data_IF_848022019113
#
_entry.id   IF_848022019113
#
_cell.length_a   1.000
_cell.length_b   1.000
_cell.length_c   1.000
_cell.angle_alpha   90.00
_cell.angle_beta   90.00
_cell.angle_gamma   90.00
#
_symmetry.space_group_name_H-M   'P 1'
#
loop_
_entity.id
_entity.type
_entity.pdbx_description
1 polymer ?
#
# COMPACT_ATOMS: atom_id res chain seq x y z
N UNK A 1 72.99 -35.38 -27.34
CA UNK A 1 72.71 -36.50 -26.57
C UNK A 1 70.93 -36.26 -26.07
N UNK A 2 70.29 -36.21 -26.88
CA UNK A 2 68.85 -37.44 -26.99
C UNK A 2 67.72 -37.17 -26.39
N UNK A 3 66.68 -37.12 -26.75
CA UNK A 3 65.63 -37.49 -27.86
C UNK A 3 64.44 -37.11 -27.65
N UNK A 4 64.12 -36.65 -28.52
CA UNK A 4 62.54 -36.45 -28.89
C UNK A 4 61.71 -37.48 -28.98
N UNK A 5 60.16 -37.09 -29.21
CA UNK A 5 59.14 -36.00 -29.26
C UNK A 5 57.70 -36.84 -28.92
N UNK A 6 56.70 -36.31 -28.72
CA UNK A 6 55.36 -36.09 -28.93
C UNK A 6 54.44 -35.46 -28.57
N UNK A 7 53.48 -34.97 -29.67
CA UNK A 7 52.30 -34.20 -29.81
C UNK A 7 52.30 -33.03 -29.17
N UNK A 8 51.84 -31.98 -30.24
CA UNK A 8 50.69 -31.75 -31.36
C UNK A 8 49.70 -30.63 -31.80
N UNK A 9 49.63 -29.90 -32.50
CA UNK A 9 49.08 -28.52 -32.85
C UNK A 9 48.08 -29.07 -33.22
N UNK A 10 46.81 -27.99 -32.96
CA UNK A 10 45.89 -27.12 -33.51
C UNK A 10 45.23 -26.43 -32.38
N UNK A 11 45.21 -24.74 -32.68
CA UNK A 11 44.62 -24.11 -34.18
C UNK A 11 43.18 -23.40 -33.48
N UNK A 12 43.04 -22.30 -33.20
CA UNK A 12 42.00 -21.46 -33.82
C UNK A 12 40.26 -21.85 -33.55
N UNK A 13 39.70 -21.50 -32.83
CA UNK A 13 38.26 -21.55 -33.07
C UNK A 13 37.65 -20.29 -31.66
N UNK A 14 37.69 -19.34 -31.90
CA UNK A 14 36.74 -18.13 -31.14
C UNK A 14 36.44 -16.64 -32.09
N UNK A 15 36.67 -16.92 -33.26
CA UNK A 15 35.27 -16.02 -33.98
C UNK A 15 34.80 -16.67 -35.19
N UNK A 16 33.15 -16.61 -35.11
CA UNK A 16 32.20 -16.92 -35.89
C UNK A 16 31.29 -17.59 -34.14
N UNK A 17 30.52 -16.65 -33.72
CA UNK A 17 29.70 -16.09 -33.40
C UNK A 17 28.78 -15.06 -33.05
N UNK A 18 29.32 -14.11 -34.23
CA UNK A 18 28.53 -12.70 -34.24
C UNK A 18 27.96 -13.34 -35.53
N UNK A 19 26.81 -12.67 -35.80
CA UNK A 19 26.30 -13.11 -37.27
C UNK A 19 25.50 -14.80 -37.22
N UNK A 20 24.32 -14.64 -36.39
CA UNK A 20 23.23 -15.57 -36.34
C UNK A 20 21.84 -15.20 -35.54
N UNK A 21 21.31 -14.11 -35.60
CA UNK A 21 19.94 -14.27 -34.81
C UNK A 21 19.67 -12.31 -35.02
N UNK A 22 19.99 -11.79 -36.39
CA UNK A 22 19.09 -10.85 -36.78
C UNK A 22 18.18 -11.27 -38.49
N UNK A 23 17.36 -12.67 -38.38
CA UNK A 23 16.17 -12.71 -39.20
C UNK A 23 14.99 -12.59 -38.53
N UNK A 24 13.84 -11.66 -39.07
CA UNK A 24 12.45 -12.47 -38.26
C UNK A 24 11.84 -11.70 -36.67
N UNK A 25 12.02 -10.69 -36.63
CA UNK A 25 10.73 -10.26 -36.27
C UNK A 25 10.54 -8.41 -36.50
N UNK A 26 10.52 -8.27 -37.90
CA UNK A 26 9.86 -7.44 -38.49
C UNK A 26 8.49 -7.71 -39.34
N UNK A 27 7.26 -7.89 -39.05
CA UNK A 27 6.50 -8.64 -39.78
C UNK A 27 5.18 -9.34 -39.17
N UNK A 28 4.64 -8.35 -38.30
CA UNK A 28 3.40 -8.65 -37.61
C UNK A 28 2.54 -8.15 -36.32
N UNK A 29 2.92 -6.39 -37.46
CA UNK A 29 1.94 -5.40 -36.95
C UNK A 29 1.42 -4.89 -38.25
N UNK A 30 0.53 -5.59 -38.71
CA UNK A 30 -0.64 -5.06 -40.02
C UNK A 30 -2.16 -5.73 -40.57
N UNK A 31 -2.28 -6.49 -39.40
CA UNK A 31 -3.45 -7.75 -39.85
C UNK A 31 -4.41 -7.97 -38.68
N UNK A 32 -4.46 -7.04 -37.80
CA UNK A 32 -5.80 -7.15 -36.83
C UNK A 32 -6.81 -6.11 -36.58
N UNK A 33 -6.65 -4.77 -37.37
CA UNK A 33 -7.61 -3.98 -37.30
C UNK A 33 -8.86 -3.66 -38.54
N UNK A 34 -8.78 -4.72 -39.15
CA UNK A 34 -9.88 -4.46 -40.13
C UNK A 34 -11.13 -5.70 -39.62
N UNK A 35 -11.18 -6.51 -38.62
CA UNK A 35 -12.22 -7.35 -38.63
C UNK A 35 -13.34 -7.13 -37.45
N UNK A 36 -13.11 -6.03 -36.78
CA UNK A 36 -14.15 -5.77 -35.87
C UNK A 36 -15.26 -4.50 -36.41
N UNK A 37 -15.13 -3.91 -37.48
CA UNK A 37 -16.06 -3.02 -38.34
C UNK A 37 -17.18 -3.78 -39.03
N UNK A 38 -16.89 -4.68 -39.30
CA UNK A 38 -18.15 -5.50 -40.56
C UNK A 38 -19.51 -6.54 -39.74
N UNK A 39 -19.15 -6.56 -37.80
CA UNK A 39 -20.29 -7.09 -37.21
C UNK A 39 -21.33 -6.13 -36.51
N UNK A 40 -21.01 -4.53 -36.76
CA UNK A 40 -21.98 -3.80 -36.20
C UNK A 40 -23.60 -3.29 -36.86
N UNK A 41 -23.89 -3.80 -37.89
CA UNK A 41 -24.00 -2.95 -39.13
C UNK A 41 -25.89 -3.90 -39.17
N UNK A 42 -25.83 -5.40 -39.16
CA UNK A 42 -26.89 -5.71 -39.43
C UNK A 42 -28.12 -6.38 -37.99
N UNK A 43 -28.19 -5.84 -37.26
CA UNK A 43 -29.64 -6.50 -36.15
C UNK A 43 -30.41 -5.29 -36.17
N UNK A 44 -31.16 -4.62 -36.80
CA UNK A 44 -32.56 -3.69 -36.79
C UNK A 44 -33.60 -4.81 -36.71
N UNK A 45 -34.73 -4.25 -35.37
CA UNK A 45 -35.83 -4.45 -35.84
C UNK A 45 -36.96 -5.21 -34.68
N UNK A 46 -37.91 -4.11 -34.13
CA UNK A 46 -39.04 -4.92 -33.38
C UNK A 46 -38.95 -4.62 -31.74
N UNK A 47 -39.85 -4.05 -31.09
CA UNK A 47 -41.19 -3.44 -31.53
C UNK A 47 -41.89 -3.87 -30.29
N UNK A 48 -42.73 -3.06 -29.99
CA UNK A 48 -43.75 -2.58 -28.81
C UNK A 48 -44.20 -1.46 -28.12
N UNK A 49 -45.22 -0.55 -28.72
CA UNK A 49 -45.65 0.48 -27.64
C UNK A 49 -46.22 -0.16 -26.48
N UNK A 50 -45.69 0.71 -25.38
CA UNK A 50 -46.87 0.71 -24.15
C UNK A 50 -46.72 1.82 -23.53
N UNK A 51 -48.08 2.83 -23.71
CA UNK A 51 -48.31 4.22 -23.09
C UNK A 51 -48.51 3.85 -21.41
N UNK A 52 -47.39 4.58 -20.45
CA UNK A 52 -47.27 4.59 -19.24
C UNK A 52 -48.50 6.11 -19.08
N UNK A 53 -49.58 5.69 -18.19
CA UNK A 53 -50.24 6.86 -17.72
C UNK A 53 -49.15 7.68 -16.85
N UNK A 54 -49.09 8.46 -16.75
CA UNK A 54 -48.66 9.44 -15.85
C UNK A 54 -49.76 9.99 -15.04
N UNK A 55 -49.80 9.39 -13.43
CA UNK A 55 -50.95 9.84 -12.51
C UNK A 55 -49.90 10.95 -11.89
N UNK A 56 -50.26 12.10 -11.25
CA UNK A 56 -49.68 13.38 -10.44
C UNK A 56 -49.61 13.04 -9.65
N UNK A 57 -48.75 13.10 -8.08
CA UNK A 57 -49.36 13.47 -6.75
C UNK A 57 -50.31 14.20 -6.42
N UNK A 58 -50.84 13.96 -5.38
CA UNK A 58 -52.18 15.03 -4.79
C UNK A 58 -50.78 15.35 -3.54
N UNK A 59 -51.64 17.14 -3.11
CA UNK A 59 -50.83 18.13 -2.29
C UNK A 59 -50.91 17.36 -0.64
N UNK A 60 -49.71 18.27 -0.61
CA UNK A 60 -49.14 18.12 0.61
C UNK A 60 -50.46 18.82 2.04
N UNK A 61 -50.61 17.80 2.71
CA UNK A 61 -50.67 19.47 4.51
C UNK A 61 -49.53 19.04 5.72
N UNK A 62 -49.14 20.37 6.40
CA UNK A 62 -48.66 19.73 7.09
C UNK A 62 -49.31 20.10 8.69
N UNK A 63 -48.01 19.36 9.78
CA UNK A 63 -48.59 19.24 10.81
C UNK A 63 -47.57 19.06 11.79
N UNK A 64 -47.50 19.96 12.88
CA UNK A 64 -46.59 19.99 13.97
C UNK A 64 -47.06 19.07 15.03
N UNK A 65 -46.01 19.03 16.22
CA UNK A 65 -45.94 17.93 16.56
C UNK A 65 -46.18 17.55 18.29
N UNK A 66 -46.78 16.80 18.65
CA UNK A 66 -47.13 16.74 19.85
C UNK A 66 -46.27 15.29 20.69
N UNK A 67 -46.14 15.99 22.24
CA UNK A 67 -44.93 15.43 22.88
C UNK A 67 -45.96 14.19 23.57
N UNK A 68 -45.35 13.14 24.10
CA UNK A 68 -45.86 12.33 25.05
C UNK A 68 -44.90 10.84 24.92
N UNK A 69 -44.15 11.00 25.92
CA UNK A 69 -43.66 9.64 26.98
C UNK A 69 -44.35 9.58 28.02
N UNK A 70 -44.73 8.44 29.15
CA UNK A 70 -43.33 7.37 28.95
C UNK A 70 -44.29 6.15 28.60
N UNK A 71 -43.73 5.08 28.68
CA UNK A 71 -43.81 3.54 28.71
C UNK A 71 -44.36 2.66 28.38
N UNK A 72 -43.34 1.43 28.39
CA UNK A 72 -43.81 0.14 28.16
C UNK A 72 -43.86 -0.74 26.75
N UNK A 73 -42.74 -1.59 26.63
CA UNK A 73 -42.69 -2.74 26.00
C UNK A 73 -43.78 -3.36 25.53
N UNK A 74 -43.78 -3.14 23.95
CA UNK A 74 -43.75 -4.84 23.43
C UNK A 74 -43.86 -4.94 21.93
N UNK A 75 -42.35 -5.55 20.85
CA UNK A 75 -43.20 -6.24 20.41
C UNK A 75 -43.52 -5.70 18.64
N UNK A 76 -43.08 -5.36 17.62
CA UNK A 76 -43.69 -5.16 16.22
C UNK A 76 -42.60 -4.74 15.34
N UNK A 77 -42.07 -5.20 14.56
CA UNK A 77 -41.06 -4.87 13.46
C UNK A 77 -41.89 -3.31 12.76
N UNK A 78 -40.70 -2.47 13.48
CA UNK A 78 -39.99 -1.35 12.10
C UNK A 78 -39.37 -1.28 11.48
N UNK A 79 -39.66 -2.26 10.08
CA UNK A 79 -38.12 -2.01 8.98
C UNK A 79 -37.27 -0.39 9.51
N UNK A 80 -35.76 -1.10 10.08
CA UNK A 80 -35.29 -0.13 9.96
C UNK A 80 -34.59 -0.17 8.70
N UNK A 81 -35.15 1.23 8.05
CA UNK A 81 -34.31 1.06 6.93
C UNK A 81 -32.44 0.68 6.76
N UNK A 82 -32.36 -0.39 6.86
CA UNK A 82 -30.60 -0.63 6.72
C UNK A 82 -30.09 -0.15 5.45
N UNK A 83 -29.19 0.82 5.75
CA UNK A 83 -28.29 0.99 4.76
C UNK A 83 -27.15 0.57 4.53
N UNK A 84 -27.41 -0.69 4.16
CA UNK A 84 -26.69 -1.65 3.56
C UNK A 84 -26.85 -1.83 2.34
N UNK A 85 -24.99 -1.80 1.66
CA UNK A 85 -24.75 -1.37 0.26
C UNK A 85 -24.29 0.10 -0.20
N UNK A 86 -24.23 1.19 1.08
CA UNK A 86 -23.72 2.29 0.53
C UNK A 86 -22.43 2.13 -0.20
N UNK A 87 -22.49 2.27 -1.42
CA UNK A 87 -20.93 2.83 -2.09
C UNK A 87 -20.91 4.13 -1.95
N UNK A 88 -20.36 4.70 -1.19
CA UNK A 88 -20.23 6.33 -1.59
C UNK A 88 -19.72 6.64 -2.56
N UNK A 89 -20.58 7.24 -3.64
CA UNK A 89 -20.30 7.68 -5.00
C UNK A 89 -19.47 9.26 -4.76
N UNK A 90 -19.08 9.78 -3.70
CA UNK A 90 -18.76 11.04 -2.59
C UNK A 90 -17.30 10.82 -1.94
N UNK A 91 -16.53 11.00 -2.26
CA UNK A 91 -15.16 11.36 -1.83
C UNK A 91 -15.46 11.91 -0.12
N UNK A 92 -15.38 10.98 0.55
CA UNK A 92 -15.55 11.60 1.92
C UNK A 92 -14.77 12.11 3.06
N UNK A 93 -14.41 13.01 3.19
CA UNK A 93 -12.88 14.02 3.85
C UNK A 93 -12.88 12.94 5.26
N UNK A 94 -11.57 12.27 5.76
CA UNK A 94 -10.93 11.81 6.76
C UNK A 94 -9.79 12.16 7.33
N UNK A 95 -10.20 12.05 8.84
CA UNK A 95 -8.83 13.34 9.56
C UNK A 95 -8.50 12.10 10.77
N UNK A 96 -7.72 11.52 10.74
CA UNK A 96 -7.03 10.74 11.88
C UNK A 96 -6.87 11.63 12.59
N UNK A 97 -7.46 10.84 13.85
CA UNK A 97 -7.01 12.00 15.23
C UNK A 97 -6.34 10.70 15.99
N UNK A 98 -4.97 11.29 15.78
CA UNK A 98 -3.85 10.94 16.89
C UNK A 98 -3.64 11.15 17.95
N UNK A 99 -4.58 12.00 19.08
CA UNK A 99 -4.62 11.91 20.41
C UNK A 99 -5.39 10.62 20.79
N UNK A 100 -5.58 9.27 19.87
CA UNK A 100 -6.54 8.67 20.06
C UNK A 100 -5.77 7.41 19.68
N UNK A 101 -5.34 6.22 20.49
CA UNK A 101 -4.74 5.30 20.55
C UNK A 101 -4.84 4.70 18.57
N UNK A 102 -4.37 4.57 17.86
CA UNK A 102 -4.29 3.74 16.35
C UNK A 102 -3.08 3.08 16.46
N UNK A 103 -3.48 2.15 15.39
CA UNK A 103 -2.32 0.44 14.94
C UNK A 103 -1.26 1.95 14.43
N UNK A 104 0.08 1.46 14.99
CA UNK A 104 1.08 2.43 14.62
C UNK A 104 1.45 2.39 12.87
N UNK A 105 1.29 0.90 12.51
CA UNK A 105 1.47 0.60 10.78
C UNK A 105 0.69 1.35 10.44
N UNK A 106 -1.02 1.61 10.31
CA UNK A 106 -1.92 2.45 9.66
C UNK A 106 -1.55 4.10 9.62
N UNK A 107 -0.88 4.21 10.99
CA UNK A 107 -1.18 5.91 11.28
C UNK A 107 0.48 6.20 10.69
N UNK A 108 1.82 5.26 10.57
CA UNK A 108 2.73 5.49 9.67
C UNK A 108 2.31 5.47 7.93
N UNK A 109 1.68 5.14 7.91
CA UNK A 109 0.72 5.07 6.26
C UNK A 109 -0.19 6.41 5.89
N UNK A 110 -0.86 6.78 7.18
CA UNK A 110 -1.38 7.94 6.80
C UNK A 110 -0.94 8.94 6.76
N UNK A 111 0.34 9.02 7.77
CA UNK A 111 1.01 10.29 8.19
C UNK A 111 2.22 10.25 6.65
N UNK A 112 2.32 9.63 5.97
CA UNK A 112 3.59 9.28 4.79
C UNK A 112 2.56 9.25 3.11
N UNK A 113 1.06 9.83 3.76
CA UNK A 113 0.75 9.82 2.41
C UNK A 113 0.37 9.12 1.79
N UNK A 114 0.63 7.50 1.59
CA UNK A 114 0.37 6.33 1.07
C UNK A 114 -1.17 6.47 0.53
N UNK A 115 -1.33 5.47 -0.73
CA UNK A 115 -2.37 5.23 -0.64
C UNK A 115 -2.80 3.96 0.16
N UNK A 116 -4.43 3.97 0.94
CA UNK A 116 -4.45 2.92 1.96
C UNK A 116 -6.11 2.11 1.33
N UNK A 117 -5.63 0.79 1.70
CA UNK A 117 -7.16 0.03 2.03
C UNK A 117 -6.89 -0.64 3.44
N UNK A 118 -7.91 -0.61 4.60
CA UNK A 118 -8.41 -1.16 5.15
C UNK A 118 -9.34 -1.70 5.51
N UNK A 119 -9.49 -2.95 5.89
CA UNK A 119 -10.36 -3.76 6.38
C UNK A 119 -10.90 -4.45 7.38
N UNK A 120 -11.84 -4.32 7.75
CA UNK A 120 -12.42 -4.75 9.10
C UNK A 120 -13.80 -5.77 9.15
N UNK A 121 -12.83 -7.18 9.68
CA UNK A 121 -13.43 -8.12 9.21
C UNK A 121 -13.86 -9.16 10.65
N UNK A 122 -14.94 -10.24 10.67
CA UNK A 122 -15.24 -10.70 11.99
C UNK A 122 -14.70 -12.18 11.97
N UNK A 123 -13.55 -12.65 13.14
CA UNK A 123 -13.56 -14.34 12.75
C UNK A 123 -14.42 -15.08 13.76
N UNK A 124 -14.98 -16.13 13.42
CA UNK A 124 -15.68 -17.16 14.26
C UNK A 124 -16.89 -17.65 13.67
N UNK A 125 -17.77 -18.35 14.72
CA UNK A 125 -19.05 -18.74 14.52
C UNK A 125 -19.60 -18.13 14.93
N UNK A 126 -20.74 -16.87 14.67
CA UNK A 126 -21.33 -15.98 15.33
C UNK A 126 -22.55 -16.42 14.64
N UNK A 127 -23.73 -17.21 15.32
CA UNK A 127 -24.84 -17.77 14.58
C UNK A 127 -26.12 -16.79 14.35
N UNK A 128 -26.09 -15.71 15.17
CA UNK A 128 -26.89 -14.29 14.78
C UNK A 128 -26.52 -13.39 13.78
N UNK A 129 -24.88 -13.73 13.04
CA UNK A 129 -24.76 -12.86 12.18
C UNK A 129 -25.68 -12.79 10.72
N UNK A 130 -26.10 -11.77 10.51
CA UNK A 130 -27.22 -12.50 9.23
C UNK A 130 -26.93 -12.73 7.79
N UNK A 131 -25.40 -12.42 7.95
CA UNK A 131 -24.87 -13.27 6.58
C UNK A 131 -24.06 -14.04 6.82
N UNK A 132 -24.05 -14.73 7.27
CA UNK A 132 -22.86 -15.45 7.90
C UNK A 132 -21.36 -15.27 7.66
N UNK A 133 -20.31 -15.96 8.34
CA UNK A 133 -19.03 -15.16 8.61
C UNK A 133 -18.48 -15.41 7.11
N UNK A 134 -19.04 -16.45 6.32
CA UNK A 134 -18.47 -16.70 4.97
C UNK A 134 -17.94 -15.24 3.95
N UNK A 135 -18.56 -14.15 4.30
CA UNK A 135 -19.08 -13.44 3.53
C UNK A 135 -17.59 -12.62 3.79
N UNK A 136 -17.35 -12.34 5.64
CA UNK A 136 -15.95 -11.72 5.90
C UNK A 136 -14.98 -12.75 4.88
N UNK A 137 -15.06 -14.01 5.11
CA UNK A 137 -13.89 -15.07 4.65
C UNK A 137 -13.45 -14.86 2.95
N UNK A 138 -14.46 -14.09 2.46
CA UNK A 138 -14.63 -14.00 1.08
C UNK A 138 -13.95 -12.92 0.66
N UNK A 139 -14.17 -11.71 1.43
CA UNK A 139 -14.05 -10.34 0.88
C UNK A 139 -12.56 -10.35 1.36
N UNK A 140 -11.93 -10.98 2.59
CA UNK A 140 -10.77 -11.10 2.99
C UNK A 140 -9.91 -11.51 2.00
N UNK A 141 -10.19 -12.47 1.46
CA UNK A 141 -9.64 -13.54 0.39
C UNK A 141 -9.06 -12.77 -0.68
N UNK A 142 -10.36 -12.27 -1.25
CA UNK A 142 -10.08 -11.19 -2.43
C UNK A 142 -9.38 -10.28 -2.20
N UNK A 143 -9.24 -9.95 -1.34
CA UNK A 143 -8.49 -8.38 -0.81
C UNK A 143 -6.69 -9.20 -0.99
N UNK A 144 -6.51 -10.11 -0.02
CA UNK A 144 -5.54 -10.83 -0.28
C UNK A 144 -4.72 -11.31 -1.67
N UNK A 145 -5.78 -11.64 -1.87
CA UNK A 145 -5.31 -12.05 -3.58
C UNK A 145 -4.80 -10.76 -4.37
N UNK A 146 -5.62 -9.49 -4.18
CA UNK A 146 -5.35 -8.48 -4.98
C UNK A 146 -4.15 -7.40 -4.33
N UNK A 147 -3.98 -7.94 -3.24
CA UNK A 147 -3.09 -7.02 -2.51
C UNK A 147 -1.31 -6.98 -3.61
N UNK A 148 -1.28 -8.70 -4.22
CA UNK A 148 -0.09 -8.93 -5.11
C UNK A 148 -0.48 -7.96 -6.40
N UNK A 149 -0.98 -7.81 -6.77
CA UNK A 149 -1.81 -7.01 -8.11
C UNK A 149 -1.42 -5.14 -7.90
N UNK A 150 -1.37 -5.05 -6.43
CA UNK A 150 -1.46 -3.35 -6.33
C UNK A 150 -0.37 -3.26 -5.29
N UNK A 151 0.61 -2.90 -5.92
CA UNK A 151 1.99 -3.06 -4.68
C UNK A 151 1.91 -1.60 -4.18
N UNK A 152 1.66 -0.80 -4.90
CA UNK A 152 1.92 0.63 -4.80
C UNK A 152 0.42 1.20 -3.71
N UNK A 153 -0.36 0.01 -3.10
CA UNK A 153 -1.30 1.02 -2.56
C UNK A 153 -0.78 -0.62 -0.88
N UNK A 154 -1.41 0.22 0.46
CA UNK A 154 -0.93 -0.48 1.61
C UNK A 154 -2.45 -1.24 1.75
N UNK A 155 -2.51 -1.82 2.48
CA UNK A 155 -3.44 -3.39 2.92
C UNK A 155 -3.05 -3.25 4.07
N UNK A 156 -4.29 -3.04 5.51
CA UNK A 156 -4.48 -3.48 6.35
C UNK A 156 -5.82 -3.95 6.86
N UNK A 157 -5.44 -5.15 7.28
CA UNK A 157 -6.76 -6.33 7.61
C UNK A 157 -6.80 -6.21 9.02
N UNK A 158 -7.68 -5.97 9.84
CA UNK A 158 -7.98 -6.55 11.07
C UNK A 158 -9.14 -7.11 11.72
N UNK A 159 -9.05 -8.06 12.36
CA UNK A 159 -10.42 -9.02 13.14
C UNK A 159 -11.28 -8.15 13.98
N UNK A 160 -12.21 -7.70 13.86
CA UNK A 160 -13.30 -6.68 14.96
C UNK A 160 -13.23 -7.89 16.08
N UNK A 161 -12.86 -8.71 16.83
CA UNK A 161 -13.11 -9.79 17.13
C UNK A 161 -11.78 -10.03 18.00
N UNK A 162 -10.77 -9.77 17.32
CA UNK A 162 -9.37 -10.08 17.50
C UNK A 162 -8.90 -9.49 16.49
N UNK A 163 -7.93 -8.22 17.05
CA UNK A 163 -7.66 -7.31 15.93
C UNK A 163 -5.78 -7.72 15.83
N UNK A 164 -5.15 -8.85 16.33
CA UNK A 164 -4.18 -9.45 16.06
C UNK A 164 -2.93 -8.62 16.50
N UNK A 165 -1.57 -8.96 16.35
CA UNK A 165 -0.72 -7.84 15.94
C UNK A 165 -0.66 -7.47 14.86
N UNK A 166 0.09 -6.04 14.59
CA UNK A 166 0.48 -5.66 13.52
C UNK A 166 1.61 -6.19 12.68
N UNK A 167 1.17 -6.03 11.49
CA UNK A 167 2.16 -6.24 10.50
C UNK A 167 3.95 -6.06 11.05
N UNK A 168 3.89 -5.23 11.65
CA UNK A 168 5.23 -4.87 12.35
C UNK A 168 4.96 -5.11 14.13
N UNK A 169 6.08 -5.66 14.52
CA UNK A 169 6.31 -6.14 16.06
C UNK A 169 5.68 -5.63 16.96
N UNK A 170 4.77 -4.78 16.87
CA UNK A 170 4.51 -4.16 17.88
C UNK A 170 2.94 -4.78 18.31
N UNK A 171 3.17 -5.61 19.45
CA UNK A 171 1.50 -5.93 19.98
C UNK A 171 0.80 -4.78 20.56
N UNK A 172 -0.37 -4.59 19.84
CA UNK A 172 -1.77 -3.88 20.14
C UNK A 172 -2.00 -4.11 21.29
N UNK A 173 -1.98 -2.64 21.75
CA UNK A 173 -2.96 -2.57 23.24
C UNK A 173 -4.29 -3.23 22.77
N UNK A 174 -4.63 -3.56 24.45
CA UNK A 174 -5.90 -3.85 24.45
C UNK A 174 -6.38 -2.29 24.16
N UNK A 175 -7.55 -1.82 23.08
CA UNK A 175 -8.08 -1.12 22.74
C UNK A 175 -7.74 0.20 21.61
N UNK A 176 -6.71 0.06 21.58
CA UNK A 176 -6.09 0.48 20.12
C UNK A 176 -6.73 0.38 19.02
N UNK A 177 -7.19 -0.60 18.57
CA UNK A 177 -7.85 -1.04 17.63
C UNK A 177 -8.76 -0.17 17.28
N UNK A 178 -9.63 -0.67 18.52
CA UNK A 178 -10.86 -0.62 18.80
C UNK A 178 -11.77 1.34 19.01
N UNK A 179 -10.48 2.14 18.82
CA UNK A 179 -10.29 3.74 18.17
C UNK A 179 -10.61 3.25 16.82
N UNK A 180 -9.93 2.97 16.10
CA UNK A 180 -9.86 3.42 14.79
C UNK A 180 -10.91 2.90 14.08
N UNK A 181 -11.52 1.33 14.27
CA UNK A 181 -12.74 1.15 14.04
C UNK A 181 -13.44 2.10 14.23
N UNK A 182 -13.66 2.81 15.45
CA UNK A 182 -14.84 3.99 15.85
C UNK A 182 -14.61 5.25 15.45
N UNK A 183 -13.35 5.81 14.82
CA UNK A 183 -12.89 6.69 13.97
C UNK A 183 -13.35 6.52 12.26
N UNK A 184 -13.40 5.42 12.26
CA UNK A 184 -14.25 5.07 10.91
C UNK A 184 -15.34 4.87 10.51
N UNK A 185 -16.53 4.96 12.36
CA UNK A 185 -17.63 4.68 11.99
C UNK A 185 -18.11 2.97 11.36
N UNK A 186 -17.14 2.45 11.57
CA UNK A 186 -17.13 0.95 11.36
C UNK A 186 -18.46 0.00 12.28
N UNK A 187 -19.71 0.47 11.45
CA UNK A 187 -21.01 -0.61 12.19
C UNK A 187 -21.34 -1.72 11.87
N UNK A 188 -20.63 -2.44 10.82
CA UNK A 188 -21.00 -3.81 10.48
C UNK A 188 -20.03 -4.10 9.48
N UNK A 189 -19.17 -5.25 9.55
CA UNK A 189 -18.23 -6.44 9.13
C UNK A 189 -18.61 -7.43 7.95
N UNK A 190 -18.35 -7.57 6.88
CA UNK A 190 -16.78 -6.70 6.34
C UNK A 190 -17.02 -5.46 6.03
N UNK A 191 -16.00 -4.36 6.52
CA UNK A 191 -15.70 -2.97 6.33
C UNK A 191 -14.54 -2.61 5.29
N UNK A 192 -14.60 -2.36 4.08
CA UNK A 192 -13.74 -1.86 3.34
C UNK A 192 -13.51 -0.42 2.87
N UNK A 193 -12.54 0.30 3.52
CA UNK A 193 -12.57 1.61 3.32
C UNK A 193 -11.61 1.98 2.32
N UNK A 194 -10.65 2.43 1.34
CA UNK A 194 -10.59 2.95 0.46
C UNK A 194 -9.73 4.63 0.25
N UNK A 195 -8.48 4.87 0.71
CA UNK A 195 -8.51 6.02 1.17
C UNK A 195 -6.87 6.49 0.25
N UNK A 196 -7.16 7.68 -0.24
CA UNK A 196 -6.24 8.75 -0.66
C UNK A 196 -5.74 9.97 0.04
N UNK A 197 -5.03 10.89 -0.50
CA UNK A 197 -4.65 11.90 -0.18
C UNK A 197 -5.08 12.76 -0.17
N UNK A 198 -5.78 13.98 0.01
CA UNK A 198 -6.66 15.11 -0.53
C UNK A 198 -6.36 16.27 0.31
N UNK A 199 -5.20 17.20 -0.18
CA UNK A 199 -4.86 18.06 0.62
C UNK A 199 -4.02 17.93 1.82
N UNK A 200 -4.48 18.95 3.21
CA UNK A 200 -3.78 18.21 4.36
C UNK A 200 -4.38 17.28 5.37
N UNK A 201 -5.86 16.38 4.40
CA UNK A 201 -6.18 14.78 4.99
C UNK A 201 -6.45 13.83 3.94
N UNK A 202 -7.15 12.67 4.40
CA UNK A 202 -7.58 12.11 3.32
C UNK A 202 -9.17 12.33 3.25
N UNK A 203 -9.44 11.40 1.76
CA UNK A 203 -10.67 11.02 1.42
C UNK A 203 -10.78 9.90 1.46
N UNK A 204 -12.01 9.16 1.71
CA UNK A 204 -12.39 8.27 1.56
C UNK A 204 -12.89 7.72 0.07
N UNK A 205 -12.46 7.10 -0.58
CA UNK A 205 -12.73 7.60 -2.45
C UNK A 205 -13.80 6.09 -2.31
N UNK A 206 -13.68 4.92 -1.50
CA UNK A 206 -14.55 3.73 -1.78
C UNK A 206 -14.72 3.23 -0.34
N UNK A 207 -16.05 3.10 -0.13
CA UNK A 207 -16.50 2.43 1.52
C UNK A 207 -17.62 1.01 0.88
N UNK A 208 -17.18 0.22 1.35
CA UNK A 208 -18.04 -0.84 1.24
C UNK A 208 -18.43 -1.77 2.60
N UNK A 209 -19.80 -1.96 2.60
CA UNK A 209 -20.07 -2.69 3.73
C UNK A 209 -21.11 -3.78 3.79
N UNK A 210 -20.53 -4.57 4.08
CA UNK A 210 -20.70 -5.93 3.72
C UNK A 210 -20.38 -6.77 2.39
N UNK A 211 -21.20 -7.88 1.92
CA UNK A 211 -20.63 -8.48 0.63
C UNK A 211 -19.99 -7.26 -0.40
N UNK A 212 -18.94 -7.73 -0.68
CA UNK A 212 -18.42 -6.87 -2.40
C UNK A 212 -17.57 -7.84 -3.25
N UNK A 213 -18.27 -7.80 -4.39
CA UNK A 213 -17.83 -8.74 -5.79
C UNK A 213 -15.94 -8.62 -5.70
N UNK A 214 -14.92 -9.13 -5.95
CA UNK A 214 -13.80 -9.02 -6.37
C UNK A 214 -13.51 -8.20 -7.52
N UNK A 215 -14.41 -7.60 -8.58
CA UNK A 215 -14.45 -7.03 -9.91
C UNK A 215 -14.35 -5.91 -9.15
N UNK A 216 -15.47 -5.70 -8.41
CA UNK A 216 -15.61 -4.01 -7.66
C UNK A 216 -14.73 -3.71 -6.94
N UNK A 217 -13.60 -4.39 -5.99
CA UNK A 217 -12.62 -3.92 -5.32
C UNK A 217 -11.54 -4.16 -6.16
N UNK A 218 -11.34 -4.78 -7.38
CA UNK A 218 -10.65 -4.62 -8.80
C UNK A 218 -10.59 -3.37 -9.31
N UNK A 219 -11.72 -2.95 -9.93
CA UNK A 219 -11.91 -1.68 -9.94
C UNK A 219 -11.59 -0.17 -9.43
N UNK A 220 -12.06 -0.73 -8.06
CA UNK A 220 -11.76 0.55 -7.09
C UNK A 220 -10.81 0.95 -6.64
N UNK A 221 -9.52 -0.16 -6.55
CA UNK A 221 -8.59 -0.28 -6.33
C UNK A 221 -7.26 0.34 -7.73
N UNK A 222 -7.83 -0.07 -9.09
CA UNK A 222 -7.63 0.43 -10.23
C UNK A 222 -7.71 2.41 -10.38
N UNK A 223 -8.96 2.59 -9.57
CA UNK A 223 -9.27 3.84 -9.78
C UNK A 223 -8.44 4.44 -8.55
N UNK A 224 -8.41 4.18 -7.24
CA UNK A 224 -7.25 4.53 -6.24
C UNK A 224 -5.78 4.51 -6.97
N UNK A 225 -5.13 3.53 -7.49
CA UNK A 225 -4.11 4.29 -7.94
C UNK A 225 -3.99 4.87 -9.27
N UNK A 226 -5.07 5.38 -9.89
CA UNK A 226 -5.00 6.66 -10.60
C UNK A 226 -4.74 8.12 -9.86
N UNK A 227 -5.35 8.11 -8.90
CA UNK A 227 -4.80 9.31 -8.10
C UNK A 227 -3.44 9.58 -8.08
N UNK A 228 -3.07 10.67 -8.32
CA UNK A 228 -1.65 11.25 -8.13
C UNK A 228 -1.24 11.54 -6.72
N UNK A 229 -1.14 10.71 -6.32
CA UNK A 229 -0.04 10.89 -4.73
C UNK A 229 1.09 11.47 -5.51
N UNK A 230 1.55 12.30 -4.76
CA UNK A 230 2.96 12.50 -4.69
C UNK A 230 3.85 11.42 -4.72
N UNK A 231 3.88 10.83 -5.90
CA UNK A 231 4.64 9.43 -5.54
C UNK A 231 5.93 9.42 -5.01
N UNK A 232 5.98 9.48 -3.65
CA UNK A 232 7.35 9.41 -2.96
C UNK A 232 7.61 7.95 -2.58
N UNK A 233 7.11 7.40 -3.45
CA UNK A 233 7.22 5.60 -3.25
C UNK A 233 8.39 5.71 -4.48
N UNK A 234 9.95 4.49 -4.60
CA UNK A 234 10.79 4.79 -5.35
C UNK A 234 10.14 3.05 -6.29
N UNK A 235 10.38 3.18 -7.40
CA UNK A 235 10.32 1.91 -8.11
C UNK A 235 11.41 1.02 -8.13
N UNK A 236 12.35 0.97 -6.59
CA UNK A 236 13.34 0.21 -6.18
C UNK A 236 13.08 -0.68 -4.98
N UNK A 237 13.60 -1.86 -5.42
CA UNK A 237 13.13 -3.08 -4.55
C UNK A 237 14.00 -3.11 -2.80
N UNK A 238 14.56 -1.89 -2.39
CA UNK A 238 15.22 -1.75 -1.41
C UNK A 238 14.42 -1.61 -0.07
N UNK A 239 15.20 -2.60 0.79
CA UNK A 239 14.30 -2.25 1.99
C UNK A 239 15.32 -1.71 3.34
N UNK A 240 14.58 -0.67 4.43
CA UNK A 240 15.70 -0.60 4.95
C UNK A 240 15.78 -1.45 6.71
N UNK A 241 16.25 -1.97 6.19
CA UNK A 241 16.44 -3.31 7.68
C UNK A 241 16.69 -2.65 9.03
N UNK A 242 17.29 -2.03 8.95
CA UNK A 242 18.27 -1.74 10.17
C UNK A 242 18.50 0.09 10.72
N UNK A 243 18.79 0.91 11.36
CA UNK A 243 19.08 2.16 12.05
C UNK A 243 19.61 2.18 13.07
N UNK A 244 20.95 1.87 13.03
CA UNK A 244 21.73 2.16 14.75
C UNK A 244 22.04 3.80 15.42
N UNK A 245 21.68 3.89 16.07
CA UNK A 245 22.40 5.10 16.70
C UNK A 245 23.85 5.09 16.75
N UNK A 246 24.52 6.14 17.04
CA UNK A 246 25.19 7.02 17.59
C UNK A 246 25.46 6.68 19.68
N UNK A 247 26.78 5.89 20.06
CA UNK A 247 26.73 6.19 21.24
C UNK A 247 26.07 7.41 22.57
N UNK A 248 26.05 8.38 22.40
CA UNK A 248 25.80 9.32 22.30
C UNK A 248 24.28 9.67 22.22
N UNK A 249 23.76 9.17 21.57
CA UNK A 249 22.14 9.32 20.93
C UNK A 249 22.31 10.79 19.99
N UNK A 250 21.15 10.51 19.64
CA UNK A 250 20.44 12.08 18.22
C UNK A 250 20.90 11.55 17.11
N UNK A 251 22.12 10.55 16.56
CA UNK A 251 22.56 10.66 15.31
C UNK A 251 22.66 9.30 15.31
N UNK A 252 23.16 8.95 13.66
CA UNK A 252 22.94 7.74 13.06
C UNK A 252 24.18 7.42 12.86
N UNK A 253 25.23 5.79 13.55
CA UNK A 253 26.34 5.12 13.18
C UNK A 253 26.16 4.64 12.29
N UNK A 254 25.44 3.39 11.62
CA UNK A 254 25.44 2.90 10.46
C UNK A 254 23.75 2.72 10.33
N UNK A 255 23.64 2.57 8.84
CA UNK A 255 22.08 2.02 8.50
C UNK A 255 22.08 0.13 7.55
N UNK A 256 21.32 -0.19 7.87
CA UNK A 256 21.60 -1.69 6.73
C UNK A 256 20.68 -1.63 5.68
N UNK A 257 20.33 -1.78 4.43
CA UNK A 257 19.82 -1.75 3.87
C UNK A 257 19.54 -3.40 3.14
N UNK A 258 18.64 -4.26 2.49
CA UNK A 258 18.35 -5.21 1.46
C UNK A 258 18.01 -4.87 0.31
N UNK A 259 18.79 -5.62 -0.36
CA UNK A 259 17.94 -5.19 -1.95
C UNK A 259 17.13 -6.61 -2.12
N UNK A 260 15.91 -6.41 -2.33
CA UNK A 260 14.77 -7.53 -2.56
C UNK A 260 14.77 -7.81 -4.16
N UNK A 261 15.41 -6.35 -5.34
CA UNK A 261 15.34 -6.80 -5.83
C UNK A 261 16.20 -7.94 -7.36
N UNK A 262 15.82 -8.22 -8.42
CA UNK A 262 16.51 -9.02 -9.29
C UNK A 262 17.39 -8.73 -9.89
N UNK A 263 17.80 -7.22 -9.54
CA UNK A 263 19.02 -6.67 -10.12
C UNK A 263 20.00 -5.97 -8.94
N UNK A 264 21.04 -5.15 -9.40
CA UNK A 264 22.14 -4.76 -8.83
C UNK A 264 21.78 -3.33 -8.78
N UNK A 265 21.85 -2.48 -7.67
CA UNK A 265 21.19 -1.07 -7.16
C UNK A 265 22.46 -0.36 -6.78
N UNK A 266 22.81 0.64 -7.26
CA UNK A 266 23.93 1.67 -6.99
C UNK A 266 23.37 2.83 -5.65
N UNK A 267 23.74 2.90 -4.55
CA UNK A 267 22.60 3.59 -3.15
C UNK A 267 23.84 5.13 -3.27
N UNK A 268 24.26 5.28 -4.25
CA UNK A 268 24.99 7.07 -4.59
C UNK A 268 23.31 7.96 -4.82
N UNK A 269 23.59 8.67 -3.73
CA UNK A 269 22.68 9.57 -3.73
C UNK A 269 21.14 9.14 -2.90
N UNK A 270 21.08 7.96 -2.44
CA UNK A 270 20.01 7.84 -1.65
C UNK A 270 20.67 8.42 -0.13
N UNK A 271 19.16 8.45 0.83
CA UNK A 271 19.10 9.36 1.81
C UNK A 271 18.60 8.86 2.73
N UNK A 272 18.61 8.88 4.51
CA UNK A 272 18.05 8.47 5.05
C UNK A 272 17.74 9.76 6.19
N UNK A 273 15.89 9.92 6.21
CA UNK A 273 15.82 11.23 6.55
C UNK A 273 14.69 11.15 7.55
N UNK A 274 15.09 12.08 8.42
CA UNK A 274 14.03 12.50 9.70
C UNK A 274 12.40 12.65 9.34
N UNK A 275 11.48 12.06 9.71
CA UNK A 275 10.45 11.84 9.34
C UNK A 275 9.67 12.40 10.51
N UNK A 276 9.05 14.06 9.98
CA UNK A 276 8.76 15.19 10.85
C UNK A 276 8.07 14.19 11.58
N UNK A 277 7.63 14.27 12.72
CA UNK A 277 6.48 13.26 13.68
C UNK A 277 5.16 14.31 14.30
N UNK A 278 5.15 15.70 13.67
CA UNK A 278 4.06 16.35 13.67
C UNK A 278 2.89 16.32 12.74
N UNK A 279 3.71 16.28 11.47
CA UNK A 279 3.11 16.26 9.73
C UNK A 279 3.12 15.06 9.21
N UNK A 280 4.22 14.28 9.78
CA UNK A 280 4.60 13.30 8.75
C UNK A 280 5.38 13.49 7.12
N UNK A 281 5.40 14.39 7.27
CA UNK A 281 6.01 15.01 6.05
C UNK A 281 8.20 14.74 5.65
N UNK A 282 8.52 14.31 4.82
CA UNK A 282 10.02 13.84 4.53
C UNK A 282 10.74 14.31 3.07
N UNK A 283 10.96 14.91 2.81
CA UNK A 283 11.61 15.61 1.61
C UNK A 283 12.99 15.48 1.80
N UNK A 284 13.85 15.59 0.20
CA UNK A 284 15.43 15.67 0.55
C UNK A 284 16.23 17.07 1.38
N UNK A 285 15.56 17.89 2.18
CA UNK A 285 15.87 18.87 2.93
C UNK A 285 15.82 18.76 4.41
N UNK A 286 14.74 17.10 4.26
CA UNK A 286 14.68 17.48 5.85
C UNK A 286 15.84 16.75 6.23
N UNK A 287 16.20 16.75 7.33
CA UNK A 287 17.70 16.51 8.65
C UNK A 287 17.83 15.08 8.15
N UNK A 288 19.30 14.59 8.06
CA UNK A 288 19.21 12.70 8.23
C UNK A 288 20.68 12.62 7.24
N UNK A 289 20.65 11.73 6.44
CA UNK A 289 22.44 11.03 6.15
C UNK A 289 22.11 11.13 4.57
N UNK A 290 23.25 11.09 3.57
CA UNK A 290 23.21 10.91 2.21
C UNK A 290 24.21 9.78 1.74
N UNK A 291 23.89 9.06 0.97
CA UNK A 291 25.02 8.17 0.53
C UNK A 291 25.57 8.91 -0.51
N UNK A 292 26.91 9.68 -0.47
CA UNK A 292 28.09 10.04 -1.06
C UNK A 292 28.74 9.27 -1.96
N UNK A 293 28.75 8.00 -1.64
CA UNK A 293 29.27 7.09 -2.41
C UNK A 293 28.81 6.13 -3.76
N UNK A 294 29.36 5.36 -4.30
CA UNK A 294 29.33 4.61 -4.79
C UNK A 294 29.26 2.78 -4.09
N UNK A 295 28.02 2.77 -3.61
CA UNK A 295 27.93 1.57 -2.85
C UNK A 295 26.98 0.66 -3.79
N UNK A 296 27.43 -0.76 -3.98
CA UNK A 296 26.39 -1.45 -4.99
C UNK A 296 25.68 -2.87 -4.13
N UNK A 297 24.98 -2.87 -3.62
CA UNK A 297 23.95 -4.28 -3.47
C UNK A 297 23.78 -4.88 -4.48
N UNK A 298 24.29 -6.22 -4.09
CA UNK A 298 23.59 -7.44 -5.36
C UNK A 298 22.13 -7.88 -5.25
N UNK A 299 21.67 -8.34 -5.94
CA UNK A 299 20.01 -9.11 -5.50
C UNK A 299 20.07 -9.98 -4.41
N UNK A 300 18.78 -9.79 -3.68
CA UNK A 300 18.92 -10.44 -2.57
C UNK A 300 20.19 -10.36 -1.46
N UNK A 301 20.80 -9.18 -1.61
CA UNK A 301 22.01 -9.19 -0.49
C UNK A 301 21.69 -7.46 0.55
N UNK A 302 22.27 -7.52 1.58
CA UNK A 302 22.30 -6.77 2.29
C UNK A 302 24.06 -5.88 2.37
N UNK A 303 23.51 -4.69 3.10
CA UNK A 303 24.84 -4.08 2.88
C UNK A 303 24.66 -2.92 3.99
N UNK A 304 25.58 -2.66 4.85
CA UNK A 304 25.45 -2.07 6.01
C UNK A 304 26.56 -0.32 5.65
N UNK A 305 25.83 0.87 5.75
CA UNK A 305 26.77 1.90 5.31
C UNK A 305 26.22 2.83 6.76
N UNK A 306 28.14 3.36 6.53
CA UNK A 306 27.96 3.72 8.36
C UNK A 306 29.05 5.11 8.15
N UNK A 307 28.80 5.80 9.34
CA UNK A 307 29.35 7.33 9.26
C UNK A 307 30.97 7.57 8.88
N UNK A 308 31.28 6.46 9.01
CA UNK A 308 32.71 6.01 8.82
C UNK A 308 33.16 4.91 8.20
N UNK A 309 34.59 4.77 7.39
CA UNK A 309 34.92 3.82 6.78
C UNK A 309 34.78 2.29 7.02
N UNK A 310 35.51 2.91 8.81
CA UNK A 310 35.75 1.83 9.97
C UNK A 310 34.75 1.46 10.75
N UNK A 311 33.75 1.98 10.63
CA UNK A 311 32.15 1.55 11.53
C UNK A 311 32.69 -0.12 10.79
N UNK A 312 31.58 -0.37 12.23
CA UNK A 312 31.16 -2.22 12.10
C UNK A 312 30.00 -2.21 12.68
N UNK A 313 28.85 -3.17 11.50
CA UNK A 313 27.66 -3.62 12.03
C UNK A 313 27.60 -4.31 13.18
N UNK A 314 25.93 -4.81 13.36
CA UNK A 314 25.98 -5.07 14.84
C UNK A 314 26.37 -6.91 14.71
N UNK A 315 26.63 -7.37 13.15
CA UNK A 315 27.53 -8.71 13.30
C UNK A 315 28.89 -8.57 13.06
N UNK A 316 29.58 -7.56 13.39
CA UNK A 316 30.83 -7.38 13.22
C UNK A 316 31.90 -7.07 11.98
N UNK A 317 30.55 -6.71 11.05
CA UNK A 317 31.12 -6.45 10.24
C UNK A 317 31.67 -4.84 9.41
N UNK A 318 32.81 -5.07 8.87
CA UNK A 318 32.99 -3.46 7.97
C UNK A 318 32.13 -2.75 7.20
N UNK A 319 31.32 -2.05 7.39
CA UNK A 319 30.43 -1.04 6.58
C UNK A 319 31.13 -1.21 5.14
N UNK A 320 29.72 -1.30 4.34
CA UNK A 320 30.40 -1.12 2.62
C UNK A 320 30.21 -0.34 2.13
N UNK A 321 30.20 1.09 2.60
CA UNK A 321 30.52 1.99 2.30
C UNK A 321 29.58 4.01 3.36
N UNK A 322 29.93 4.80 2.81
CA UNK A 322 30.08 5.80 3.88
C UNK A 322 28.77 6.78 3.15
N UNK A 323 28.17 6.82 4.42
CA UNK A 323 27.36 8.79 4.28
C UNK A 323 27.82 10.25 4.90
N UNK A 324 27.31 11.07 4.30
CA UNK A 324 27.59 12.38 4.94
C UNK A 324 26.31 12.95 6.07
N UNK A 325 26.85 13.76 6.93
CA UNK A 325 25.47 14.17 7.85
C UNK A 325 25.11 13.13 9.21
N UNK A 326 24.05 13.44 9.57
CA UNK A 326 23.93 12.98 10.69
C UNK A 326 23.89 13.13 12.28
N UNK A 327 24.89 13.88 12.62
CA UNK A 327 25.31 13.94 13.75
C UNK A 327 24.56 14.70 14.89
N UNK A 328 23.37 15.60 14.40
CA UNK A 328 22.58 16.20 15.42
C UNK A 328 21.06 15.98 14.48
N UNK A 329 20.93 14.45 14.67
CA UNK A 329 19.18 14.55 14.07
C UNK A 329 18.01 14.55 15.26
N UNK A 330 18.96 14.60 16.42
CA UNK A 330 17.77 14.52 17.60
C UNK A 330 16.87 13.54 17.61
N UNK A 331 17.40 11.92 17.02
CA UNK A 331 16.56 11.05 17.07
C UNK A 331 16.44 9.97 18.29
N UNK A 332 15.31 9.65 18.76
CA UNK A 332 15.05 9.14 19.83
C UNK A 332 14.40 7.81 19.72
N UNK A 333 14.44 7.02 20.31
CA UNK A 333 13.60 5.43 20.26
C UNK A 333 12.27 5.61 20.20
N UNK A 334 11.60 5.04 19.51
CA UNK A 334 10.57 5.41 18.29
C UNK A 334 10.51 6.68 17.68
N UNK A 335 11.32 7.28 17.20
CA UNK A 335 11.25 8.14 15.93
C UNK A 335 11.21 7.45 14.49
N UNK A 336 11.14 8.34 13.50
CA UNK A 336 10.75 7.48 12.41
C UNK A 336 11.55 8.28 11.36
N UNK A 337 11.94 7.51 10.47
CA UNK A 337 13.29 7.74 9.30
C UNK A 337 12.70 6.97 8.43
N UNK A 338 12.94 7.71 7.36
CA UNK A 338 12.49 6.87 5.56
C UNK A 338 14.01 7.22 4.94
N UNK A 339 14.10 5.91 4.09
CA UNK A 339 14.60 5.53 2.85
C UNK A 339 14.40 6.42 2.05
N UNK A 340 15.09 7.31 1.03
CA UNK A 340 14.96 8.20 0.03
C UNK A 340 15.73 7.67 -0.91
N UNK A 341 15.32 7.26 -2.12
CA UNK A 341 16.40 7.20 -3.86
C UNK A 341 16.61 8.31 -4.29
N UNK A 342 17.58 8.62 -4.95
CA UNK A 342 18.33 9.61 -5.15
C UNK A 342 17.62 10.43 -6.23
N UNK A 343 16.31 10.77 -6.37
CA UNK A 343 15.08 11.35 -6.34
C UNK A 343 14.18 11.78 -5.73
N UNK A 344 14.71 12.00 -4.75
CA UNK A 344 13.92 12.01 -3.83
C UNK A 344 12.83 11.23 -3.31
N UNK A 345 11.91 9.90 -3.51
CA UNK A 345 11.08 9.51 -3.71
C UNK A 345 11.57 8.35 -2.65
N UNK A 346 10.35 8.36 -0.67
CA UNK A 346 10.40 7.44 -0.42
C UNK A 346 10.57 6.07 -0.85
N UNK A 347 11.49 4.86 -0.09
CA UNK A 347 11.78 3.46 -0.73
C UNK A 347 11.20 2.94 0.47
N UNK A 348 11.11 3.39 1.45
CA UNK A 348 11.26 2.79 2.97
C UNK A 348 11.44 3.55 4.35
N UNK A 349 10.19 2.86 4.92
CA UNK A 349 10.13 3.71 6.74
C UNK A 349 10.82 2.66 7.63
N UNK A 350 11.21 3.36 8.51
CA UNK A 350 11.44 2.52 9.72
C UNK A 350 11.53 3.28 11.19
N UNK A 351 10.75 2.96 12.39
CA UNK A 351 10.99 3.28 13.35
C UNK A 351 12.14 2.81 14.44
N UNK A 352 13.23 3.92 14.74
CA UNK A 352 14.49 3.83 15.54
C UNK A 352 14.90 3.51 16.89
#
# INVERSE_FOLDING_TARGET
MGSQPSGGPLERGSEILERLFDVSLRGRVSLLSCSLIAFILLAGCGGGDEEATVVPPPGGTTAAPAAGAPGANAAGGATVEGSAQAESLVDQPFTLNVDQPVPPDFRAAYQRKALIVVEFFKEGEDPLYPQGLEVDDFVNSDLSDLQSEYPEVEFFTYSITDPGEAETSEELEQGQYGTLAAQLDVGFTPFVAMMAPSGEQYAITNLYQGYVERGVLDQALFDLTSIEVASNTSDTDIELEAVELTESGGGIEYFTVTNRGDDRVNLEGFSVRVVDPDTGDVTSDSPGVEVNERTRVGSTKSASIGRVPDAVDADGRQVKGTFEGGEDLQLQPGSTVALLDGGGAVVDTVAV
#
